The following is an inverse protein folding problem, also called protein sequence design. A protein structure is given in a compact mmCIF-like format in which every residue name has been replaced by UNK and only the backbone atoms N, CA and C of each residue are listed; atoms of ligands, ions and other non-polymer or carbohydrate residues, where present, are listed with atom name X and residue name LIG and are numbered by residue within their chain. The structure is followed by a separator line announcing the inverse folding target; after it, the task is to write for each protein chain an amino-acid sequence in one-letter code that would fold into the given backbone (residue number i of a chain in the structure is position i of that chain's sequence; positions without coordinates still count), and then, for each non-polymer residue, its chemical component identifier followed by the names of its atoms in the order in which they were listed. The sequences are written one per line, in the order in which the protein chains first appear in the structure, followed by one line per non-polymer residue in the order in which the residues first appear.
data_IF_991097701548
#
_entry.id   IF_991097701548
#
_cell.length_a   1.000
_cell.length_b   1.000
_cell.length_c   1.000
_cell.angle_alpha   90.00
_cell.angle_beta   90.00
_cell.angle_gamma   90.00
#
_symmetry.space_group_name_H-M   'P 1'
#
loop_
_entity.id
_entity.type
_entity.pdbx_description
1 polymer ?
#
# COMPACT_ATOMS: atom_id res chain seq x y z
N UNK A 1 5.90 -11.46 -2.20
CA UNK A 1 6.66 -10.89 -3.16
C UNK A 1 7.07 -9.50 -3.23
N UNK A 2 6.17 -8.75 -3.58
CA UNK A 2 5.98 -7.19 -4.02
C UNK A 2 6.01 -6.37 -2.02
N UNK A 3 5.07 -6.95 -1.26
CA UNK A 3 4.86 -6.46 -0.28
C UNK A 3 6.15 -6.64 0.66
N UNK A 4 6.95 -7.40 0.72
CA UNK A 4 8.21 -8.01 1.66
C UNK A 4 9.38 -6.86 1.38
N UNK A 5 9.42 -6.90 -0.06
CA UNK A 5 10.79 -5.78 -0.59
C UNK A 5 10.63 -4.35 0.08
N UNK A 6 9.24 -3.89 0.32
CA UNK A 6 9.64 -2.64 0.75
C UNK A 6 9.90 -2.63 2.95
N UNK A 7 9.66 -3.27 2.76
CA UNK A 7 9.75 -3.02 4.49
C UNK A 7 11.04 -3.56 4.89
N UNK A 8 12.33 -4.51 3.83
CA UNK A 8 13.53 -4.57 4.13
C UNK A 8 14.13 -3.04 3.84
N UNK A 9 14.06 -3.13 2.86
CA UNK A 9 14.91 -1.28 2.45
C UNK A 9 14.98 -0.55 3.59
N UNK A 10 13.71 0.13 4.24
CA UNK A 10 13.50 0.70 5.73
C UNK A 10 14.63 0.65 6.49
N UNK A 11 14.70 -1.19 6.70
CA UNK A 11 15.91 -1.20 7.82
C UNK A 11 16.81 -1.44 7.59
N UNK A 12 17.35 -2.06 5.77
CA UNK A 12 18.65 -1.91 5.65
C UNK A 12 19.15 -0.52 5.24
N UNK A 13 18.56 0.57 5.33
CA UNK A 13 19.04 2.11 5.83
C UNK A 13 19.48 2.59 6.87
N UNK A 14 19.26 1.61 8.02
CA UNK A 14 19.56 2.02 9.40
C UNK A 14 20.55 0.28 9.94
N UNK A 15 20.92 -0.57 8.84
CA UNK A 15 21.40 -1.51 9.12
C UNK A 15 23.43 -1.09 8.97
N UNK A 16 24.20 -1.06 10.19
CA UNK A 16 25.48 -0.98 9.68
C UNK A 16 26.33 -2.56 8.91
N UNK A 17 25.26 -3.82 9.30
CA UNK A 17 25.74 -4.80 8.09
C UNK A 17 25.48 -4.73 6.67
N UNK A 18 25.07 -3.72 6.26
CA UNK A 18 25.37 -3.42 4.53
C UNK A 18 26.64 -2.94 4.44
N UNK A 19 27.88 -3.31 4.06
CA UNK A 19 29.13 -3.42 3.90
C UNK A 19 29.02 -2.92 2.68
N UNK A 20 29.78 -1.37 3.05
CA UNK A 20 29.51 -0.48 1.77
C UNK A 20 29.87 -0.69 0.34
N UNK A 21 30.41 -1.67 0.35
CA UNK A 21 31.14 -2.63 -1.06
C UNK A 21 29.63 -3.09 -1.48
N UNK A 22 28.87 -3.60 -0.74
CA UNK A 22 27.53 -4.63 -1.32
C UNK A 22 26.59 -3.58 -1.64
N UNK A 23 26.24 -2.05 -1.25
CA UNK A 23 25.36 -1.17 -1.31
C UNK A 23 25.15 -0.77 -2.84
N UNK A 24 26.21 -1.12 -3.56
CA UNK A 24 26.07 -0.34 -5.35
C UNK A 24 25.23 -1.81 -5.98
N UNK A 25 25.33 -2.88 -5.95
CA UNK A 25 25.32 -3.87 -6.33
C UNK A 25 23.39 -4.06 -5.75
N UNK A 26 22.94 -4.02 -4.59
CA UNK A 26 22.18 -3.92 -3.83
C UNK A 26 21.11 -2.75 -5.03
N UNK A 27 21.60 -1.36 -4.91
CA UNK A 27 20.94 -0.49 -5.36
C UNK A 27 20.59 -0.77 -6.79
N UNK A 28 21.47 -1.03 -7.46
CA UNK A 28 20.75 -1.99 -9.12
C UNK A 28 20.17 -3.04 -9.05
N UNK A 29 20.11 -3.36 -8.54
CA UNK A 29 19.34 -4.39 -8.45
C UNK A 29 17.62 -3.64 -8.09
N UNK A 30 17.76 -3.22 -7.01
CA UNK A 30 16.00 -2.57 -6.64
C UNK A 30 16.08 -0.95 -7.78
N UNK A 31 17.14 -1.21 -8.70
CA UNK A 31 16.66 -0.18 -9.57
C UNK A 31 15.95 -1.02 -10.75
N UNK A 32 16.24 -1.87 -11.04
CA UNK A 32 16.28 -2.67 -12.15
C UNK A 32 14.67 -3.43 -12.04
N UNK A 33 14.44 -4.34 -10.52
CA UNK A 33 12.96 -4.24 -9.91
C UNK A 33 12.23 -3.28 -10.00
N UNK A 34 12.34 -2.12 -9.48
CA UNK A 34 12.08 -0.76 -10.09
C UNK A 34 10.84 -0.66 -11.19
N UNK A 35 11.64 -0.34 -12.32
CA UNK A 35 12.07 -0.07 -13.61
C UNK A 35 10.87 -1.32 -13.98
N UNK A 36 11.26 -2.18 -13.82
CA UNK A 36 10.11 -3.90 -14.22
C UNK A 36 9.12 -3.95 -13.67
N UNK A 37 8.91 -3.47 -11.94
CA UNK A 37 7.48 -3.13 -11.62
C UNK A 37 6.39 -1.45 -12.28
N UNK A 38 7.34 -1.20 -12.85
CA UNK A 38 6.42 0.08 -13.44
C UNK A 38 6.15 -0.56 -15.13
N UNK A 39 7.24 -1.18 -15.70
CA UNK A 39 6.83 -1.68 -17.18
C UNK A 39 5.41 -2.58 -17.21
N UNK A 40 5.45 -3.63 -15.98
CA UNK A 40 4.72 -4.22 -15.88
C UNK A 40 2.79 -3.57 -15.82
N UNK A 41 2.86 -2.69 -14.38
CA UNK A 41 1.75 -1.85 -13.87
C UNK A 41 0.92 -1.21 -15.43
N UNK A 42 2.37 -0.20 -16.38
CA UNK A 42 1.88 0.28 -17.27
C UNK A 42 1.14 -0.23 -18.87
N UNK A 43 1.75 -1.44 -18.90
CA UNK A 43 1.72 -2.17 -20.09
C UNK A 43 1.19 -3.52 -20.08
N UNK A 44 1.45 -4.02 -18.41
CA UNK A 44 0.85 -5.83 -19.35
C UNK A 44 -0.05 -5.90 -17.79
N UNK A 45 -0.02 -5.21 -16.39
CA UNK A 45 -0.96 -5.42 -15.57
C UNK A 45 -2.43 -5.22 -16.24
N UNK A 46 -3.51 -6.52 -15.99
CA UNK A 46 -4.41 -6.59 -16.04
C UNK A 46 -5.39 -4.96 -15.60
N UNK A 47 -6.82 -5.11 -15.87
CA UNK A 47 -7.73 -3.66 -15.58
C UNK A 47 -8.29 -3.82 -14.46
N UNK A 48 -8.30 -4.61 -13.44
CA UNK A 48 -8.72 -4.32 -12.27
C UNK A 48 -7.03 -4.34 -11.47
N UNK A 49 -5.85 -4.98 -11.99
CA UNK A 49 -4.77 -5.51 -10.82
C UNK A 49 -4.49 -3.66 -10.67
N UNK A 50 -4.22 -3.21 -12.59
CA UNK A 50 -3.47 -2.01 -12.73
C UNK A 50 -4.22 -0.86 -11.76
N UNK A 51 -5.21 -1.13 -10.99
CA UNK A 51 -5.81 0.28 -10.01
C UNK A 51 -6.50 -0.56 -8.83
N UNK A 52 -6.18 -1.95 -7.86
CA UNK A 52 -6.73 -2.44 -6.93
C UNK A 52 -5.30 -2.02 -5.88
N UNK A 53 -5.60 -3.10 -4.92
CA UNK A 53 -4.49 -3.16 -3.62
C UNK A 53 -3.24 -3.50 -4.60
N UNK A 54 -3.36 -4.37 -5.66
CA UNK A 54 -1.45 -5.01 -6.05
C UNK A 54 -0.85 -3.66 -6.50
N UNK A 55 -1.63 -2.63 -6.96
CA UNK A 55 -1.27 -1.39 -7.72
C UNK A 55 -0.76 -0.50 -5.86
N UNK A 56 -1.93 -0.47 -5.29
CA UNK A 56 -1.13 0.25 -4.23
C UNK A 56 -0.07 -0.17 -3.43
N UNK A 57 0.34 -2.01 -3.51
CA UNK A 57 1.61 -2.09 -2.93
C UNK A 57 2.64 -2.14 -3.78
N UNK A 58 2.30 -2.05 -5.26
CA UNK A 58 3.30 -1.61 -5.67
C UNK A 58 4.25 -0.07 -5.64
N UNK A 59 3.19 1.06 -5.35
CA UNK A 59 3.39 2.51 -4.85
C UNK A 59 3.84 2.11 -4.09
N UNK A 60 4.16 1.51 -2.53
CA UNK A 60 4.55 1.34 -1.49
C UNK A 60 6.11 1.01 -1.90
N UNK A 61 6.18 0.01 -2.50
CA UNK A 61 7.45 -0.56 -2.83
C UNK A 61 8.14 0.42 -3.33
N UNK A 62 7.69 0.95 -4.59
CA UNK A 62 8.50 2.17 -5.23
C UNK A 62 8.81 3.54 -4.37
N UNK A 63 7.95 3.95 -3.62
CA UNK A 63 8.12 4.73 -2.51
C UNK A 63 9.17 4.43 -2.03
N UNK A 64 9.31 3.08 -1.51
CA UNK A 64 10.86 2.61 -0.50
C UNK A 64 12.08 2.65 -1.47
N UNK A 65 11.75 2.06 -2.73
CA UNK A 65 12.85 2.00 -3.43
C UNK A 65 12.98 3.19 -3.92
N UNK A 66 12.92 4.41 -4.57
CA UNK A 66 13.01 6.00 -4.49
C UNK A 66 14.01 6.27 -3.47
N UNK A 67 12.88 6.35 -2.48
CA UNK A 67 13.84 6.96 -1.18
C UNK A 67 15.14 6.39 -0.71
N UNK A 68 15.78 4.90 -0.84
CA UNK A 68 16.60 3.97 -0.52
C UNK A 68 17.48 4.34 -1.65
N UNK A 69 17.26 4.51 -3.16
CA UNK A 69 18.34 4.81 -4.55
C UNK A 69 18.07 6.50 -4.70
N UNK A 70 17.26 7.07 -4.06
CA UNK A 70 17.47 9.14 -4.68
C UNK A 70 17.08 8.52 -5.68
N UNK A 71 16.20 8.00 -6.45
CA UNK A 71 15.08 8.14 -7.87
C UNK A 71 13.81 8.61 -7.41
N UNK A 72 13.67 9.84 -7.91
CA UNK A 72 12.44 10.82 -7.68
C UNK A 72 11.35 10.01 -8.69
N UNK A 73 11.60 9.67 -9.95
CA UNK A 73 11.23 9.37 -10.68
C UNK A 73 9.88 7.50 -9.61
N UNK A 74 10.56 7.25 -9.18
CA UNK A 74 9.88 6.08 -8.69
C UNK A 74 9.15 6.83 -7.82
N UNK A 75 9.51 8.12 -6.83
CA UNK A 75 8.73 8.24 -5.80
C UNK A 75 7.59 9.55 -6.24
N UNK A 76 7.69 10.12 -7.68
CA UNK A 76 6.76 10.61 -8.52
C UNK A 76 5.63 9.54 -8.99
N UNK A 77 5.61 8.07 -9.48
CA UNK A 77 5.15 7.14 -9.62
C UNK A 77 4.36 6.35 -8.52
N UNK A 78 4.95 6.48 -7.23
CA UNK A 78 4.51 5.91 -6.03
C UNK A 78 3.48 7.31 -5.70
N UNK A 79 3.44 8.17 -6.04
CA UNK A 79 2.62 9.51 -5.36
C UNK A 79 1.42 9.44 -6.32
N UNK A 80 1.74 9.44 -7.75
CA UNK A 80 0.79 9.03 -8.51
C UNK A 80 -0.34 7.74 -8.21
N UNK A 81 0.84 6.66 -7.90
CA UNK A 81 -0.12 5.30 -7.36
C UNK A 81 -1.36 5.94 -6.44
N UNK A 82 -0.64 6.33 -5.58
CA UNK A 82 -1.05 6.50 -4.31
C UNK A 82 -2.83 7.33 -4.47
N UNK A 83 -2.45 8.45 -5.26
CA UNK A 83 -3.15 9.48 -5.47
C UNK A 83 -4.34 8.46 -6.17
N UNK A 84 -4.13 7.58 -7.34
CA UNK A 84 -5.07 6.97 -7.88
C UNK A 84 -5.72 6.11 -6.89
N UNK A 85 -5.11 5.56 -5.71
CA UNK A 85 -6.03 5.03 -4.60
C UNK A 85 -6.77 5.78 -3.71
N UNK A 86 -6.43 6.63 -3.56
CA UNK A 86 -7.32 7.75 -2.45
C UNK A 86 -8.91 7.91 -3.33
N UNK A 87 -8.18 8.66 -4.61
CA UNK A 87 -9.53 8.99 -5.56
C UNK A 87 -10.49 7.50 -5.74
N UNK A 88 -9.81 7.05 -5.72
CA UNK A 88 -11.06 5.59 -5.92
C UNK A 88 -12.24 5.55 -4.71
N UNK A 89 -11.19 5.74 -3.40
CA UNK A 89 -12.35 5.59 -2.32
C UNK A 89 -13.38 6.73 -2.46
N UNK A 90 -14.54 6.01 -2.20
CA UNK A 90 -16.19 6.58 -2.06
C UNK A 90 -16.32 7.73 -0.83
N UNK A 91 -17.84 8.25 -0.85
CA UNK A 91 -17.88 8.93 -0.34
C UNK A 91 -18.23 7.93 1.23
N UNK A 92 -18.39 6.40 1.03
CA UNK A 92 -18.79 5.55 2.28
C UNK A 92 -17.39 4.94 2.72
N UNK A 93 -16.48 5.82 2.27
CA UNK A 93 -15.15 4.97 2.42
C UNK A 93 -14.95 3.48 2.11
N UNK A 94 -15.81 3.34 1.18
CA UNK A 94 -15.28 2.06 0.35
C UNK A 94 -14.55 2.21 -0.93
N UNK A 95 -13.91 1.03 -1.55
CA UNK A 95 -13.10 0.72 -2.79
C UNK A 95 -14.25 -0.23 -3.59
N UNK A 96 -14.38 0.15 -4.54
CA UNK A 96 -15.52 -0.07 -5.90
C UNK A 96 -14.68 -1.92 -5.97
N UNK A 97 -13.53 -1.61 -6.14
CA UNK A 97 -12.85 -3.03 -6.95
C UNK A 97 -12.74 -3.63 -5.63
N UNK A 98 -12.59 -3.44 -4.21
CA UNK A 98 -12.41 -4.72 -2.89
C UNK A 98 -13.65 -4.73 -2.97
N UNK A 99 -14.43 -3.88 -2.90
CA UNK A 99 -16.08 -4.72 -2.67
C UNK A 99 -16.38 -5.64 -3.13
N UNK A 100 -16.04 -5.32 -4.66
CA UNK A 100 -16.01 -6.27 -5.64
C UNK A 100 -15.66 -7.94 -4.97
N UNK A 101 -14.98 -8.12 -4.23
CA UNK A 101 -14.45 -9.32 -4.14
C UNK A 101 -15.54 -10.36 -3.00
N UNK A 102 -16.53 -9.75 -2.65
CA UNK A 102 -18.20 -10.40 -2.05
C UNK A 102 -17.67 -10.54 -0.54
N UNK A 103 -17.62 -11.99 -0.10
CA UNK A 103 -16.89 -12.94 0.93
C UNK A 103 -15.68 -12.30 1.32
N UNK A 104 -14.72 -11.75 0.62
CA UNK A 104 -13.74 -11.53 1.10
C UNK A 104 -13.70 -9.59 1.30
N UNK A 105 -14.38 -9.18 0.79
CA UNK A 105 -14.60 -7.39 0.51
C UNK A 105 -13.80 -6.50 1.99
N UNK A 106 -14.27 -6.82 2.87
CA UNK A 106 -13.73 -6.45 4.23
C UNK A 106 -12.29 -7.02 4.60
N UNK A 107 -11.62 -8.21 3.84
CA UNK A 107 -10.11 -8.62 4.16
C UNK A 107 -9.77 -7.60 2.84
N UNK A 108 -10.26 -7.43 1.74
CA UNK A 108 -9.57 -6.46 0.82
C UNK A 108 -9.51 -4.91 0.97
N UNK A 109 -10.45 -5.12 1.67
CA UNK A 109 -10.73 -2.72 2.36
C UNK A 109 -9.25 -2.93 3.23
N UNK A 110 -9.07 -4.06 4.13
CA UNK A 110 -8.39 -3.92 5.33
C UNK A 110 -6.52 -4.20 4.96
N UNK A 111 -6.61 -4.71 3.86
CA UNK A 111 -5.50 -5.11 3.04
C UNK A 111 -5.26 -3.96 2.18
N UNK A 112 -6.03 -3.01 1.50
CA UNK A 112 -5.75 -2.25 0.54
C UNK A 112 -5.23 -1.02 1.06
N UNK A 113 -5.49 -0.72 2.66
CA UNK A 113 -5.44 0.00 3.59
C UNK A 113 -4.03 0.58 4.14
N UNK A 114 -3.35 -0.76 3.84
CA UNK A 114 -1.69 -0.95 5.03
C UNK A 114 -1.03 -0.08 3.73
N UNK A 115 -1.05 -0.44 2.40
CA UNK A 115 0.06 0.41 1.20
C UNK A 115 -0.29 1.38 1.58
N UNK A 116 -1.40 1.88 1.27
CA UNK A 116 -1.99 2.94 1.01
C UNK A 116 -1.43 4.23 1.98
N UNK A 117 -1.85 3.83 3.03
CA UNK A 117 -1.28 4.61 5.01
C UNK A 117 0.51 4.74 5.06
N UNK A 118 1.13 3.15 4.67
CA UNK A 118 2.53 3.52 4.68
C UNK A 118 2.88 3.77 3.51
N UNK A 119 2.36 4.32 2.50
CA UNK A 119 3.04 5.20 1.07
C UNK A 119 2.89 6.22 1.65
N UNK A 120 1.78 7.35 1.88
CA UNK A 120 1.52 8.26 2.65
C UNK A 120 2.73 8.45 3.55
N UNK A 121 2.71 8.11 4.68
CA UNK A 121 3.82 8.34 5.65
C UNK A 121 5.45 8.27 4.68
N UNK A 122 5.86 7.39 4.20
CA UNK A 122 6.97 7.29 3.49
C UNK A 122 7.03 8.58 2.55
N UNK A 123 5.99 9.12 1.57
CA UNK A 123 5.87 10.71 0.85
C UNK A 123 6.31 11.70 1.74
N UNK A 124 5.29 11.77 2.69
CA UNK A 124 5.14 13.07 4.24
C UNK A 124 6.66 12.67 4.55
N UNK A 125 7.56 11.96 4.57
CA UNK A 125 8.94 11.58 4.92
C UNK A 125 10.02 12.24 4.53
N UNK A 126 9.55 12.47 2.66
CA UNK A 126 10.41 13.04 1.60
C UNK A 126 9.92 14.36 1.31
N UNK A 127 9.00 14.93 2.75
CA UNK A 127 8.20 16.23 2.20
C UNK A 127 7.53 16.45 0.92
N UNK A 128 6.70 15.44 0.42
CA UNK A 128 5.74 15.72 -0.15
C UNK A 128 4.17 15.66 0.38
N UNK A 129 3.52 16.21 0.16
CA UNK A 129 1.87 16.41 0.18
C UNK A 129 0.62 15.97 -0.48
N UNK A 130 0.66 14.46 -0.77
CA UNK A 130 0.01 13.88 -1.66
C UNK A 130 -1.90 13.92 -1.31
N UNK A 131 -1.97 14.13 -0.06
CA UNK A 131 -3.51 14.20 0.55
C UNK A 131 -4.29 15.67 -0.27
N UNK A 132 -3.93 16.16 -0.98
CA UNK A 132 -4.28 17.32 -1.23
C UNK A 132 -4.97 17.16 -2.87
N UNK A 133 -5.10 15.89 -3.24
CA UNK A 133 -5.95 15.59 -4.40
C UNK A 133 -6.78 15.15 -4.05
N UNK A 134 -7.03 14.39 -3.23
CA UNK A 134 -8.83 13.51 -2.75
C UNK A 134 -8.84 13.88 -1.48
N UNK A 135 -9.08 15.29 -0.46
CA UNK A 135 -8.90 15.66 0.52
C UNK A 135 -10.12 14.71 1.90
N UNK A 136 -9.53 14.13 2.38
CA UNK A 136 -10.30 13.16 3.36
C UNK A 136 -10.86 11.98 2.58
N UNK A 137 -10.29 11.56 2.02
CA UNK A 137 -10.66 10.25 1.58
C UNK A 137 -10.07 9.12 2.32
N UNK A 138 -8.78 9.01 2.05
CA UNK A 138 -8.02 8.16 3.50
C UNK A 138 -8.68 7.68 4.59
N UNK A 139 -9.36 9.24 5.40
CA UNK A 139 -9.73 8.95 6.78
C UNK A 139 -10.89 8.19 6.65
N UNK A 140 -12.23 8.23 5.80
CA UNK A 140 -13.09 7.70 5.31
C UNK A 140 -12.77 6.12 5.15
N UNK A 141 -11.49 5.28 4.63
CA UNK A 141 -11.56 4.29 4.52
C UNK A 141 -10.59 3.72 5.74
N UNK A 142 -10.03 4.54 6.60
CA UNK A 142 -9.38 4.36 7.86
C UNK A 142 -10.67 3.75 9.21
N UNK A 143 -11.68 4.88 8.76
CA UNK A 143 -13.09 4.67 9.55
C UNK A 143 -13.65 3.63 9.11
N UNK A 144 -13.89 3.26 7.69
CA UNK A 144 -14.88 1.94 7.42
C UNK A 144 -13.77 0.55 7.72
N UNK A 145 -13.00 0.70 7.51
CA UNK A 145 -11.53 -0.45 8.03
C UNK A 145 -11.49 -0.77 9.39
N UNK A 146 -11.46 0.60 10.18
CA UNK A 146 -11.54 0.35 11.68
C UNK A 146 -12.97 -0.88 11.99
N UNK A 147 -13.97 0.46 11.29
CA UNK A 147 -15.14 -0.26 12.03
C UNK A 147 -15.41 -1.82 11.45
N UNK A 148 -15.20 -1.93 10.70
CA UNK A 148 -15.04 -3.43 9.66
C UNK A 148 -14.15 -4.79 10.38
N UNK A 149 -13.59 -4.04 11.14
CA UNK A 149 -12.32 -4.48 12.03
C UNK A 149 -13.36 -5.19 13.51
N UNK A 150 -13.99 -4.25 14.06
CA UNK A 150 -14.97 -4.40 15.14
C UNK A 150 -15.81 -5.89 15.15
N UNK A 151 -16.69 -5.20 13.79
CA UNK A 151 -18.05 -6.20 13.45
C UNK A 151 -18.28 -6.06 12.11
N UNK A 152 -18.62 -7.45 11.64
CA UNK A 152 -18.59 -7.92 9.93
C UNK A 152 -19.74 -7.78 10.36
N UNK A 153 -20.75 -7.41 10.33
CA UNK A 153 -22.28 -7.70 10.12
C UNK A 153 -22.39 -6.59 9.21
N UNK A 154 -21.75 -5.71 9.02
CA UNK A 154 -21.35 -3.95 8.02
C UNK A 154 -21.53 -4.92 6.96
N UNK A 155 -20.12 -5.68 6.74
CA UNK A 155 -19.76 -5.87 5.21
C UNK A 155 -20.84 -7.22 4.90
N UNK A 156 -21.55 -7.95 5.58
CA UNK A 156 -22.22 -9.26 5.51
C UNK A 156 -23.78 -8.02 4.56
N UNK A 157 -24.08 -7.58 5.66
CA UNK A 157 -25.10 -6.51 5.33
C UNK A 157 -24.93 -6.51 3.55
N UNK A 158 -23.66 -5.27 3.76
CA UNK A 158 -23.55 -4.66 2.26
C UNK A 158 -23.09 -5.49 0.93
N UNK A 159 -23.04 -7.00 1.25
CA UNK A 159 -22.05 -7.52 0.22
C UNK A 159 -23.24 -8.95 -0.20
N UNK A 160 -23.90 -8.86 1.16
CA UNK A 160 -25.02 -9.93 0.99
C UNK A 160 -24.43 -11.34 1.16
N UNK A 161 -23.17 -11.59 1.68
CA UNK A 161 -22.13 -12.60 1.90
C UNK A 161 -21.49 -12.66 2.94
N UNK A 162 -21.50 -13.75 3.74
CA UNK A 162 -20.58 -14.21 4.86
C UNK A 162 -19.65 -13.27 4.58
N UNK A 163 -18.47 -12.82 5.87
CA UNK A 163 -16.86 -12.74 5.18
C UNK A 163 -16.22 -13.42 6.27
N UNK A 164 -15.01 -13.77 5.14
CA UNK A 164 -14.14 -14.87 5.83
C UNK A 164 -13.08 -14.14 7.08
N UNK A 165 -12.84 -14.79 7.54
CA UNK A 165 -12.01 -14.30 8.96
C UNK A 165 -10.86 -13.46 8.57
N UNK A 166 -10.53 -12.28 9.13
CA UNK A 166 -9.20 -11.41 8.90
C UNK A 166 -7.85 -12.42 8.89
N UNK A 167 -6.83 -12.15 8.62
CA UNK A 167 -5.61 -12.92 8.88
C UNK A 167 -5.01 -12.43 10.27
N UNK A 168 -4.09 -13.11 10.59
CA UNK A 168 -3.79 -13.06 11.84
C UNK A 168 -3.11 -11.49 11.76
N UNK A 169 -2.17 -10.81 12.76
CA UNK A 169 -1.79 -9.54 12.54
C UNK A 169 -0.58 -10.08 12.08
N UNK A 170 0.02 -10.96 13.12
CA UNK A 170 1.35 -11.60 12.99
C UNK A 170 1.59 -12.14 11.49
N UNK A 171 1.21 -12.14 10.59
CA UNK A 171 1.58 -12.51 9.21
C UNK A 171 1.87 -11.52 8.56
N UNK A 172 1.83 -10.12 9.35
CA UNK A 172 1.91 -9.04 8.25
C UNK A 172 3.94 -8.81 9.12
N UNK A 173 4.38 -8.27 9.02
CA UNK A 173 5.93 -7.60 8.97
C UNK A 173 5.20 -6.29 10.14
N UNK A 174 6.16 -6.38 11.21
CA UNK A 174 5.94 -4.90 12.29
C UNK A 174 5.45 -3.43 11.90
N UNK A 175 5.88 -3.24 10.49
CA UNK A 175 5.53 -1.90 9.97
C UNK A 175 4.59 -1.64 9.78
N UNK A 176 4.11 -2.90 9.16
CA UNK A 176 2.23 -3.27 8.27
C UNK A 176 1.59 -3.19 9.30
N UNK A 177 1.65 -3.41 10.62
CA UNK A 177 1.04 -3.83 11.46
C UNK A 177 -0.42 -2.84 11.58
N UNK A 178 -1.83 -3.15 11.94
CA UNK A 178 -2.88 -2.04 12.12
C UNK A 178 -2.24 -1.14 13.23
N UNK A 179 -1.88 -1.84 14.26
CA UNK A 179 -1.64 -0.83 15.67
C UNK A 179 -0.36 -0.19 15.34
N UNK A 180 0.14 -0.39 14.36
CA UNK A 180 1.26 0.44 14.12
C UNK A 180 1.02 2.14 12.99
N UNK A 181 0.32 1.42 11.93
CA UNK A 181 -0.50 2.40 11.44
C UNK A 181 -1.58 3.08 12.15
N UNK A 182 -2.01 2.36 12.20
CA UNK A 182 -3.56 3.43 13.08
C UNK A 182 -3.38 4.63 14.06
N UNK A 183 -1.92 3.81 15.09
CA UNK A 183 -2.17 4.73 16.42
C UNK A 183 -3.46 4.52 17.17
N UNK A 184 -3.54 3.28 18.21
CA UNK A 184 -4.48 3.62 18.98
C UNK A 184 -3.80 4.23 20.24
#
# INVERSE_FOLDING_TARGET
MIAETATVIADLGSDPLVARDDRADIIAWLTEIGSDTIIYFETSAGPKTRRNNHRFWAGLALAQIGRFTNNDGFVDWAEETYNLGVCQIDENGMLPLELDRGGYARNYHVYALRPLLATQHVLEGLGRHPETHCPGAIDRLRTTTTMAIADDGFFERLTGLRQVALPDENTYVSALRLNRLFVF
#
